data_IF_546555670889
#
_entry.id   IF_546555670889
#
_cell.length_a   1.000
_cell.length_b   1.000
_cell.length_c   1.000
_cell.angle_alpha   90.00
_cell.angle_beta   90.00
_cell.angle_gamma   90.00
#
_symmetry.space_group_name_H-M   'P 1'
#
loop_
_entity.id
_entity.type
_entity.pdbx_description
1 polymer ?
#
# COMPACT_ATOMS: atom_id res chain seq x y z
N UNK A 1 0.83 -0.77 -20.48
CA UNK A 1 0.10 0.12 -19.61
C UNK A 1 -0.12 -0.95 -18.74
N UNK A 2 1.02 -0.16 -17.16
CA UNK A 2 0.00 0.60 -16.19
C UNK A 2 1.04 1.31 -15.34
N UNK A 3 2.22 1.89 -15.38
CA UNK A 3 3.29 2.38 -13.78
C UNK A 3 3.09 3.41 -13.87
N UNK A 4 2.37 4.19 -14.83
CA UNK A 4 2.39 5.30 -15.01
C UNK A 4 1.77 6.07 -13.32
N UNK A 5 0.63 5.44 -12.71
CA UNK A 5 -0.17 5.86 -11.66
C UNK A 5 0.85 5.67 -10.14
N UNK A 6 0.98 4.30 -10.57
CA UNK A 6 2.15 4.08 -9.18
C UNK A 6 3.06 4.99 -9.16
N UNK A 7 4.04 5.28 -10.40
CA UNK A 7 4.89 6.07 -10.02
C UNK A 7 4.38 7.78 -9.61
N UNK A 8 2.67 8.26 -9.60
CA UNK A 8 2.26 8.92 -9.02
C UNK A 8 2.14 8.93 -7.88
N UNK A 9 1.64 8.32 -7.41
CA UNK A 9 1.58 7.87 -5.20
C UNK A 9 2.74 7.81 -4.73
N UNK A 10 3.33 6.78 -5.55
CA UNK A 10 4.77 5.40 -5.10
C UNK A 10 6.08 6.18 -5.39
N UNK A 11 7.10 6.54 -4.49
CA UNK A 11 8.51 6.80 -4.56
C UNK A 11 9.62 5.59 -5.00
N UNK A 12 9.50 4.24 -3.92
CA UNK A 12 10.00 2.98 -4.46
C UNK A 12 8.90 2.12 -3.91
N UNK A 13 9.20 0.85 -4.25
CA UNK A 13 8.65 -0.42 -3.65
C UNK A 13 9.65 -1.28 -3.45
N UNK A 14 10.03 -2.05 -2.25
CA UNK A 14 11.24 -2.99 -2.02
C UNK A 14 10.94 -4.35 -1.32
N UNK A 15 11.53 -5.63 -1.45
CA UNK A 15 11.18 -6.46 -0.72
C UNK A 15 12.04 -7.13 -0.02
N UNK A 16 11.59 -7.18 1.50
CA UNK A 16 13.10 -7.76 2.49
C UNK A 16 13.48 -8.86 2.40
N UNK A 17 14.79 -9.04 2.65
CA UNK A 17 15.48 -10.46 2.39
C UNK A 17 15.30 -11.08 3.67
N UNK A 18 14.12 -11.27 4.46
CA UNK A 18 14.08 -11.89 5.33
C UNK A 18 13.64 -13.43 4.92
N UNK A 19 13.03 -14.04 5.98
CA UNK A 19 12.44 -15.60 5.94
C UNK A 19 11.22 -15.02 5.71
N UNK A 20 10.73 -14.39 5.69
CA UNK A 20 9.19 -13.62 5.20
C UNK A 20 9.21 -12.68 4.03
N UNK A 21 9.16 -12.85 3.10
CA UNK A 21 8.98 -12.17 2.22
C UNK A 21 7.89 -11.00 2.11
N UNK A 22 8.11 -10.02 2.77
CA UNK A 22 7.34 -8.65 3.01
C UNK A 22 7.64 -7.94 2.01
N UNK A 23 6.46 -7.38 1.28
CA UNK A 23 7.03 -5.88 0.35
C UNK A 23 6.67 -4.46 0.80
N UNK A 24 7.38 -3.64 0.82
CA UNK A 24 6.93 -2.84 1.44
C UNK A 24 7.22 -1.48 0.31
N UNK A 25 5.85 -0.64 0.32
CA UNK A 25 6.20 0.44 -0.58
C UNK A 25 5.91 1.46 0.35
N UNK A 26 6.84 2.57 -0.41
CA UNK A 26 6.24 4.24 0.59
C UNK A 26 5.74 5.22 -0.45
N UNK A 27 4.94 5.93 0.08
CA UNK A 27 4.43 6.95 -0.81
C UNK A 27 5.21 8.34 -1.06
N UNK A 28 4.70 8.82 -1.91
CA UNK A 28 5.32 10.54 -2.40
C UNK A 28 4.97 11.38 -0.75
N UNK A 29 5.67 11.71 -0.11
CA UNK A 29 5.44 12.85 0.72
C UNK A 29 4.60 13.98 0.21
N UNK A 30 4.42 14.47 -1.12
CA UNK A 30 3.43 15.73 -1.27
C UNK A 30 1.95 14.68 -1.43
N UNK A 31 1.93 13.34 -1.87
CA UNK A 31 0.74 12.75 -2.28
C UNK A 31 -0.18 11.96 -1.37
N UNK A 32 1.29 11.63 -0.17
CA UNK A 32 0.85 10.79 0.62
C UNK A 32 -0.30 10.55 1.62
N UNK A 33 -1.53 12.17 1.78
CA UNK A 33 -2.96 12.25 2.44
C UNK A 33 -3.61 11.94 1.50
N UNK A 34 -3.53 12.24 -0.01
CA UNK A 34 -4.18 12.09 -1.00
C UNK A 34 -4.35 10.27 -1.22
N UNK A 35 -3.45 9.76 -1.45
CA UNK A 35 -2.98 8.37 -1.45
C UNK A 35 -3.87 7.27 0.02
N UNK A 36 -3.75 8.14 0.88
CA UNK A 36 -3.98 7.01 2.17
C UNK A 36 -5.22 7.22 2.27
N UNK A 37 -6.40 8.44 1.95
CA UNK A 37 -7.86 8.77 1.93
C UNK A 37 -8.36 7.34 0.44
N UNK A 38 -7.67 7.61 -0.69
CA UNK A 38 -8.06 6.69 -1.62
C UNK A 38 -7.89 4.99 -0.80
N UNK A 39 -7.02 4.66 -0.13
CA UNK A 39 -6.79 3.19 0.42
C UNK A 39 -7.88 3.24 1.12
N UNK A 40 -8.03 4.13 2.05
CA UNK A 40 -9.34 3.73 2.84
C UNK A 40 -10.32 4.26 2.78
N UNK A 41 -11.01 4.66 1.35
CA UNK A 41 -12.21 4.59 0.53
C UNK A 41 -12.81 3.48 0.22
N UNK A 42 -11.48 2.80 -0.13
CA UNK A 42 -11.91 1.38 -1.28
C UNK A 42 -11.58 0.46 -0.50
N UNK A 43 -10.56 0.12 0.41
CA UNK A 43 -10.85 -0.21 1.58
C UNK A 43 -11.38 -0.83 2.48
N UNK A 44 -11.56 -1.76 3.01
CA UNK A 44 -12.35 -1.78 3.95
C UNK A 44 -11.68 -1.42 5.85
N UNK A 45 -11.84 -0.87 6.50
CA UNK A 45 -10.63 -0.80 7.27
C UNK A 45 -11.22 -1.47 8.41
N UNK A 46 -10.32 -2.64 8.77
CA UNK A 46 -10.52 -3.80 10.07
C UNK A 46 -9.89 -2.81 11.23
N UNK A 47 -8.63 -2.63 11.03
CA UNK A 47 -8.35 -1.51 12.36
C UNK A 47 -7.34 -0.24 12.76
N UNK A 48 -7.62 0.52 13.33
CA UNK A 48 -6.99 2.02 13.07
C UNK A 48 -6.33 1.48 14.90
N UNK A 49 -5.15 2.40 14.59
CA UNK A 49 -3.97 2.82 15.80
C UNK A 49 -4.45 4.31 16.10
N UNK A 50 -4.69 4.75 16.71
CA UNK A 50 -4.43 6.42 17.18
C UNK A 50 -4.30 6.90 15.71
N UNK A 51 -4.80 6.39 14.92
CA UNK A 51 -4.70 7.64 13.44
C UNK A 51 -2.98 7.32 13.47
N UNK A 52 -2.48 6.42 13.30
CA UNK A 52 -1.03 6.41 12.74
C UNK A 52 -1.47 5.47 12.01
N UNK A 53 -1.72 3.93 12.17
CA UNK A 53 -1.89 2.69 11.52
C UNK A 53 -3.16 2.25 11.14
N UNK A 54 -3.15 2.06 10.32
CA UNK A 54 -4.65 1.56 9.58
C UNK A 54 -4.02 0.22 8.94
N UNK A 55 -5.37 -0.90 9.02
CA UNK A 55 -5.10 -2.20 8.51
C UNK A 55 -6.59 -2.02 7.54
N UNK A 56 -6.24 -1.90 6.83
CA UNK A 56 -7.77 -2.33 5.78
C UNK A 56 -7.14 -3.65 4.65
N UNK A 57 -8.59 -4.10 4.76
CA UNK A 57 -8.93 -5.60 3.84
C UNK A 57 -8.94 -5.00 2.25
N UNK A 58 -8.58 -5.39 1.19
CA UNK A 58 -9.21 -5.14 -0.01
C UNK A 58 -8.84 -6.44 -1.09
N UNK A 59 -9.93 -6.88 -1.41
CA UNK A 59 -10.40 -8.36 -2.21
C UNK A 59 -9.80 -9.35 -1.04
N UNK A 60 -8.69 -10.14 -1.26
CA UNK A 60 -8.60 -11.44 -0.65
C UNK A 60 -6.95 -11.06 0.08
N UNK A 61 -6.50 -9.72 0.21
CA UNK A 61 -5.01 -8.76 0.88
C UNK A 61 -5.63 -8.17 2.28
N UNK A 62 -5.05 -8.51 2.87
CA UNK A 62 -4.94 -7.49 4.40
C UNK A 62 -3.81 -6.55 3.88
N UNK A 63 -3.57 -5.24 4.19
CA UNK A 63 -2.17 -4.63 4.04
C UNK A 63 -2.55 -3.52 5.16
N UNK A 64 -1.13 -3.21 5.95
CA UNK A 64 -1.33 -1.92 7.52
C UNK A 64 -0.24 -0.84 5.97
N UNK A 65 -1.12 0.59 6.27
CA UNK A 65 -0.84 1.39 6.31
C UNK A 65 -0.37 2.54 7.27
N UNK A 66 0.45 3.29 7.23
CA UNK A 66 1.29 4.37 8.32
C UNK A 66 0.93 5.47 7.84
N UNK A 67 0.58 6.47 8.78
CA UNK A 67 0.21 8.04 8.33
C UNK A 67 1.33 8.42 7.26
N UNK A 68 2.57 8.19 7.96
CA UNK A 68 3.96 8.49 7.18
C UNK A 68 4.47 8.03 5.99
N UNK A 69 3.44 7.34 5.63
CA UNK A 69 3.39 7.14 3.67
C UNK A 69 3.88 5.88 3.43
N UNK A 70 4.47 4.81 4.82
CA UNK A 70 4.76 3.70 4.80
C UNK A 70 3.71 2.36 4.16
N UNK A 71 3.89 1.70 3.27
CA UNK A 71 2.75 0.40 3.16
C UNK A 71 3.48 -0.63 3.33
N UNK A 72 2.67 -1.57 3.93
CA UNK A 72 3.28 -2.86 4.16
C UNK A 72 2.37 -3.79 4.35
N UNK A 73 2.62 -4.69 2.89
CA UNK A 73 2.10 -5.74 2.26
C UNK A 73 2.26 -7.38 3.11
N UNK A 74 1.97 -7.90 4.19
CA UNK A 74 2.51 -9.65 3.85
C UNK A 74 1.72 -10.27 3.02
N UNK A 75 2.32 -11.51 3.24
CA UNK A 75 1.82 -12.37 2.25
C UNK A 75 1.75 -12.43 0.67
N UNK A 76 2.89 -11.28 -0.01
CA UNK A 76 2.77 -10.72 -1.16
C UNK A 76 3.33 -11.85 -1.77
N UNK A 77 3.59 -12.64 -3.15
CA UNK A 77 4.51 -13.64 -3.92
C UNK A 77 5.90 -12.93 -4.02
N UNK A 78 5.66 -11.23 -4.44
CA UNK A 78 6.53 -10.62 -5.06
C UNK A 78 6.40 -8.95 -5.67
N UNK A 79 7.31 -8.28 -5.62
CA UNK A 79 7.24 -7.15 -6.42
C UNK A 79 5.76 -6.31 -7.45
N UNK A 80 5.66 -7.56 -8.33
CA UNK A 80 4.28 -7.57 -9.21
C UNK A 80 3.49 -8.06 -8.62
N UNK A 81 2.74 -8.61 -7.73
CA UNK A 81 1.53 -8.59 -7.45
C UNK A 81 1.68 -7.63 -6.39
N UNK A 82 2.48 -7.00 -5.01
CA UNK A 82 2.48 -5.35 -4.70
C UNK A 82 1.82 -4.59 -5.44
N UNK A 83 2.76 -4.23 -6.75
CA UNK A 83 2.61 -3.42 -7.91
C UNK A 83 0.77 -3.43 -8.57
N UNK A 84 0.67 -4.76 -8.77
CA UNK A 84 -1.01 -4.72 -9.14
C UNK A 84 -1.83 -4.16 -8.36
N UNK A 85 -2.01 -4.49 -7.03
CA UNK A 85 -2.92 -4.30 -5.95
C UNK A 85 -2.70 -2.58 -6.00
N UNK A 86 -1.71 -2.04 -5.57
CA UNK A 86 -1.40 -0.95 -5.79
C UNK A 86 -2.18 -0.22 -6.58
N UNK A 87 -1.77 -0.70 -7.88
CA UNK A 87 -2.53 -0.47 -8.98
C UNK A 87 -3.68 -0.56 -9.10
N UNK A 88 -4.74 -0.97 -8.75
CA UNK A 88 -5.75 -1.54 -8.54
C UNK A 88 -6.08 -0.23 -7.42
N UNK A 89 -5.80 -0.35 -6.05
CA UNK A 89 -6.61 0.05 -5.20
C UNK A 89 -6.42 1.80 -5.57
N UNK A 90 -5.35 1.90 -6.10
CA UNK A 90 -5.10 3.73 -6.01
C UNK A 90 -5.77 4.29 -7.45
N UNK A 91 -6.22 3.27 -8.25
CA UNK A 91 -6.35 3.77 -9.43
C UNK A 91 -8.59 3.36 -9.36
N UNK A 92 -9.51 4.06 -9.49
CA UNK A 92 -10.76 3.70 -9.69
C UNK A 92 -11.31 3.54 -11.23
#
# INVERSE_FOLDING_TARGET
MSDEKIKEYITYIEETCGEEKDVVAILKYELKDEALKKLLERGKLIKSIGDMVYEISFEDKVVRIYRTGKILMKNFEDKEEAKKFLNTILNP
#
